data_IF_909383138197
#
_entry.id   IF_909383138197
#
_cell.length_a   1.000
_cell.length_b   1.000
_cell.length_c   1.000
_cell.angle_alpha   90.00
_cell.angle_beta   90.00
_cell.angle_gamma   90.00
#
_symmetry.space_group_name_H-M   'P 1'
#
loop_
_entity.id
_entity.type
_entity.pdbx_description
1 polymer ?
#
# COMPACT_ATOMS: atom_id res chain seq x y z
N UNK A 1 -25.96 -30.33 0.91
CA UNK A 1 -26.26 -28.71 1.93
C UNK A 1 -25.04 -28.60 2.54
N UNK A 2 -23.45 -28.94 2.38
CA UNK A 2 -22.64 -28.40 2.92
C UNK A 2 -22.20 -27.57 1.69
N UNK A 3 -22.19 -27.83 0.40
CA UNK A 3 -21.76 -27.68 -0.61
C UNK A 3 -21.99 -26.22 -0.87
N UNK A 4 -23.31 -25.96 -0.81
CA UNK A 4 -24.27 -24.59 -1.68
C UNK A 4 -23.97 -23.58 -0.49
N UNK A 5 -23.55 -23.65 0.92
CA UNK A 5 -23.24 -22.95 1.83
C UNK A 5 -21.44 -22.51 1.43
N UNK A 6 -21.32 -23.07 0.90
CA UNK A 6 -19.30 -23.03 0.95
C UNK A 6 -19.48 -22.55 -0.57
N UNK A 7 -20.30 -22.50 -1.25
CA UNK A 7 -20.81 -21.59 -2.52
C UNK A 7 -20.74 -20.28 -1.99
N UNK A 8 -22.01 -19.73 -1.71
CA UNK A 8 -22.39 -18.15 -0.94
C UNK A 8 -20.87 -18.15 -0.27
N UNK A 9 -20.48 -18.63 0.39
CA UNK A 9 -19.31 -18.15 1.71
C UNK A 9 -17.95 -17.68 0.78
N UNK A 10 -18.12 -18.62 -0.26
CA UNK A 10 -16.88 -18.18 -1.53
C UNK A 10 -17.29 -16.84 -2.29
N UNK A 11 -18.55 -17.05 -2.84
CA UNK A 11 -19.16 -15.62 -3.28
C UNK A 11 -18.77 -14.37 -2.26
N UNK A 12 -19.28 -14.37 -1.27
CA UNK A 12 -19.04 -13.51 -0.50
C UNK A 12 -17.64 -13.02 -0.10
N UNK A 13 -16.58 -13.85 0.17
CA UNK A 13 -15.22 -13.71 0.45
C UNK A 13 -14.87 -12.47 -1.36
N UNK A 14 -15.16 -13.50 -2.47
CA UNK A 14 -14.48 -12.72 -3.47
C UNK A 14 -15.21 -11.60 -3.76
N UNK A 15 -16.26 -11.27 -3.42
CA UNK A 15 -17.39 -9.57 -3.38
C UNK A 15 -16.26 -9.20 -2.74
N UNK A 16 -15.68 -9.27 -1.28
CA UNK A 16 -14.82 -8.73 -0.12
C UNK A 16 -13.42 -8.28 -0.65
N UNK A 17 -12.83 -9.00 -1.39
CA UNK A 17 -11.84 -9.45 -2.25
C UNK A 17 -11.94 -8.01 -3.14
N UNK A 18 -12.77 -7.88 -3.99
CA UNK A 18 -13.11 -7.15 -5.15
C UNK A 18 -12.76 -5.49 -4.90
N UNK A 19 -13.85 -5.66 -3.40
CA UNK A 19 -14.12 -4.30 -2.58
C UNK A 19 -12.78 -3.81 -2.06
N UNK A 20 -11.94 -4.41 -1.48
CA UNK A 20 -10.73 -4.24 -0.86
C UNK A 20 -9.78 -4.09 -2.05
N UNK A 21 -9.95 -4.54 -3.27
CA UNK A 21 -9.31 -4.09 -4.59
C UNK A 21 -9.24 -2.25 -4.97
N UNK A 22 -10.68 -2.55 -5.07
CA UNK A 22 -11.21 -1.14 -5.77
C UNK A 22 -10.80 0.20 -4.83
N UNK A 23 -11.01 -0.26 -3.20
CA UNK A 23 -10.93 0.71 -2.31
C UNK A 23 -9.28 1.18 -2.26
N UNK A 24 -8.06 -0.13 -2.49
CA UNK A 24 -6.79 0.19 -2.41
C UNK A 24 -6.70 0.90 -3.78
N UNK A 25 -7.05 0.68 -5.17
CA UNK A 25 -7.01 1.64 -5.95
C UNK A 25 -7.33 2.84 -5.74
N UNK A 26 -8.73 3.15 -5.21
CA UNK A 26 -8.85 4.51 -4.94
C UNK A 26 -8.03 5.63 -3.93
N UNK A 27 -7.43 4.65 -3.30
CA UNK A 27 -6.13 4.99 -1.97
C UNK A 27 -4.90 5.53 -2.66
N UNK A 28 -4.51 4.91 -3.90
CA UNK A 28 -3.43 4.71 -4.66
C UNK A 28 -3.70 6.23 -5.46
N UNK A 29 -4.55 6.70 -6.37
CA UNK A 29 -4.99 7.61 -7.13
C UNK A 29 -5.04 8.80 -6.04
N UNK A 30 -6.06 8.59 -4.64
CA UNK A 30 -5.67 10.25 -3.97
C UNK A 30 -4.46 10.11 -2.77
N UNK A 31 -3.35 9.07 -3.06
CA UNK A 31 -1.99 9.56 -2.50
C UNK A 31 -1.16 10.08 -3.66
N UNK A 32 -1.01 9.61 -5.49
CA UNK A 32 -1.10 10.65 -6.25
C UNK A 32 -0.88 11.93 -6.31
N UNK A 33 -2.55 12.14 -5.79
CA UNK A 33 -3.41 13.60 -6.28
C UNK A 33 -2.24 14.54 -4.81
N UNK A 34 -2.23 13.67 -3.69
CA UNK A 34 -1.67 14.27 -2.70
C UNK A 34 0.07 14.86 -2.70
N UNK A 35 0.55 13.20 -3.13
CA UNK A 35 2.04 13.86 -3.80
C UNK A 35 2.30 15.16 -5.05
N UNK A 36 1.48 14.95 -5.72
CA UNK A 36 1.56 16.29 -6.38
C UNK A 36 1.30 17.38 -6.34
N UNK A 37 0.72 17.30 -5.13
CA UNK A 37 0.72 18.72 -4.82
C UNK A 37 1.72 19.50 -3.55
N UNK A 38 2.44 18.44 -3.50
CA UNK A 38 3.73 18.45 -2.25
C UNK A 38 4.79 19.55 -3.50
N UNK A 39 5.64 20.49 -2.64
CA UNK A 39 7.06 21.51 -3.27
C UNK A 39 8.30 19.79 -3.29
N UNK A 40 8.79 19.79 -4.52
CA UNK A 40 9.99 19.18 -4.61
C UNK A 40 10.79 18.98 -3.13
N UNK A 41 10.46 19.88 -2.23
CA UNK A 41 10.99 19.45 -1.02
C UNK A 41 10.50 18.85 -0.32
N UNK A 42 9.57 19.05 -0.09
CA UNK A 42 8.44 17.79 0.36
C UNK A 42 8.64 16.81 -0.43
N UNK A 43 8.29 16.49 -1.01
CA UNK A 43 8.56 14.98 -1.86
C UNK A 43 9.73 14.80 -1.47
N UNK A 44 10.99 14.86 -1.73
CA UNK A 44 12.13 14.44 -1.35
C UNK A 44 12.20 14.05 0.51
N UNK A 45 11.37 14.74 1.11
CA UNK A 45 11.28 14.47 2.76
C UNK A 45 10.52 13.12 2.62
N UNK A 46 9.48 13.08 2.16
CA UNK A 46 8.55 11.89 2.39
C UNK A 46 9.68 11.03 1.64
N UNK A 47 10.13 10.70 0.62
CA UNK A 47 11.26 9.68 -0.24
C UNK A 47 12.15 9.42 1.45
N UNK A 48 12.63 10.28 1.85
CA UNK A 48 13.84 10.06 3.33
C UNK A 48 13.17 9.27 4.20
N UNK A 49 11.88 9.70 4.86
CA UNK A 49 11.16 9.11 5.98
C UNK A 49 10.80 7.63 5.80
N UNK A 50 10.57 7.55 4.36
CA UNK A 50 9.85 6.20 3.84
C UNK A 50 11.28 5.11 4.17
N UNK A 51 12.60 5.79 3.87
CA UNK A 51 13.50 4.66 3.73
C UNK A 51 13.81 4.74 5.13
N UNK A 52 14.13 5.25 6.06
CA UNK A 52 14.16 5.57 7.77
C UNK A 52 12.93 4.46 7.97
N UNK A 53 12.22 4.47 7.79
CA UNK A 53 11.19 4.09 8.26
C UNK A 53 10.77 2.76 7.80
N UNK A 54 11.44 2.22 6.92
CA UNK A 54 11.81 0.57 6.56
C UNK A 54 13.33 0.34 6.88
N UNK A 55 14.43 0.80 7.20
CA UNK A 55 15.61 0.62 7.70
C UNK A 55 14.94 0.59 9.33
N UNK A 56 14.19 0.66 10.14
CA UNK A 56 13.38 0.53 11.22
C UNK A 56 13.05 -0.52 11.37
N UNK A 57 12.08 -0.78 10.79
CA UNK A 57 11.39 -1.90 10.62
C UNK A 57 12.53 -3.03 10.43
N UNK A 58 13.56 -3.22 9.38
CA UNK A 58 14.48 -3.98 9.03
C UNK A 58 15.54 -4.15 10.26
N UNK A 59 15.56 -3.40 10.98
CA UNK A 59 16.57 -3.87 12.45
C UNK A 59 15.60 -4.17 13.60
N UNK A 60 14.34 -3.97 13.53
CA UNK A 60 13.38 -4.71 14.56
C UNK A 60 13.45 -5.92 14.42
N UNK A 61 13.42 -6.62 13.33
CA UNK A 61 13.67 -8.26 12.92
C UNK A 61 12.17 -8.84 13.28
N UNK A 62 11.04 -7.98 12.89
CA UNK A 62 9.92 -8.67 12.13
C UNK A 62 9.70 -8.78 11.23
N UNK A 63 9.53 -9.63 10.75
CA UNK A 63 9.64 -10.53 8.82
C UNK A 63 8.50 -9.51 8.43
N UNK A 64 7.31 -9.60 9.51
CA UNK A 64 5.73 -9.15 8.62
C UNK A 64 5.82 -7.88 8.88
N UNK A 65 6.22 -6.73 9.57
CA UNK A 65 6.59 -5.81 9.41
C UNK A 65 7.67 -5.19 8.11
N UNK A 66 8.60 -6.13 8.38
CA UNK A 66 9.18 -5.87 7.35
C UNK A 66 9.34 -5.60 5.92
N UNK A 67 8.21 -6.98 5.80
CA UNK A 67 7.50 -6.98 4.26
C UNK A 67 6.54 -6.27 3.80
N UNK A 68 5.78 -5.90 4.91
CA UNK A 68 4.78 -5.05 4.39
C UNK A 68 5.57 -3.77 4.33
N UNK A 69 6.52 -2.91 5.35
CA UNK A 69 7.59 -1.58 4.83
C UNK A 69 7.71 -2.00 3.40
N UNK A 70 8.47 -2.30 2.90
CA UNK A 70 9.36 -3.27 1.53
C UNK A 70 7.98 -2.60 0.38
N UNK A 71 6.99 -3.12 0.42
CA UNK A 71 6.46 -3.12 0.01
C UNK A 71 5.78 -1.38 -0.20
N UNK A 72 5.63 -0.86 0.71
CA UNK A 72 5.11 0.18 0.65
C UNK A 72 6.03 1.09 0.57
N UNK A 73 7.46 0.97 0.63
CA UNK A 73 8.39 1.93 0.49
C UNK A 73 8.62 1.90 -1.39
N UNK A 74 8.04 0.48 -2.13
CA UNK A 74 8.35 0.58 -3.81
C UNK A 74 7.42 1.29 -4.44
N UNK A 75 6.01 0.96 -3.39
CA UNK A 75 4.99 1.85 -3.90
C UNK A 75 4.78 3.29 -4.05
N UNK A 76 5.16 3.94 -2.98
CA UNK A 76 5.53 5.40 -2.52
C UNK A 76 6.37 5.67 -3.88
N UNK A 77 7.80 4.82 -3.89
CA UNK A 77 9.43 5.17 -4.66
C UNK A 77 8.42 5.27 -6.50
N UNK A 78 7.71 4.86 -6.84
CA UNK A 78 7.50 4.77 -7.76
C UNK A 78 6.15 5.84 -7.85
N UNK A 79 5.08 6.17 -7.03
CA UNK A 79 4.20 7.24 -7.54
C UNK A 79 5.23 8.94 -7.10
N UNK A 80 6.27 8.75 -6.75
CA UNK A 80 7.10 9.84 -6.23
C UNK A 80 8.31 10.38 -7.74
N UNK A 81 8.60 8.97 -7.90
CA UNK A 81 9.11 8.70 -9.45
C UNK A 81 8.70 9.78 -10.56
N UNK A 82 7.16 9.05 -10.88
CA UNK A 82 6.09 9.71 -11.70
C UNK A 82 6.04 11.07 -11.28
N UNK A 83 6.12 11.69 -10.21
CA UNK A 83 5.93 12.90 -10.30
C UNK A 83 6.74 14.01 -10.17
N UNK A 84 8.21 13.27 -10.08
CA UNK A 84 9.36 14.44 -10.16
C UNK A 84 9.49 14.77 -11.17
#
# INVERSE_FOLDING_TARGET
>A
MSSTINELSLNELVSQIDEIKAENSALGILLTMVIHQLSNEQKSRVKLRAYEYNSLMNKNGDSEAEKGSAVRLETLSKILDAVI
#
